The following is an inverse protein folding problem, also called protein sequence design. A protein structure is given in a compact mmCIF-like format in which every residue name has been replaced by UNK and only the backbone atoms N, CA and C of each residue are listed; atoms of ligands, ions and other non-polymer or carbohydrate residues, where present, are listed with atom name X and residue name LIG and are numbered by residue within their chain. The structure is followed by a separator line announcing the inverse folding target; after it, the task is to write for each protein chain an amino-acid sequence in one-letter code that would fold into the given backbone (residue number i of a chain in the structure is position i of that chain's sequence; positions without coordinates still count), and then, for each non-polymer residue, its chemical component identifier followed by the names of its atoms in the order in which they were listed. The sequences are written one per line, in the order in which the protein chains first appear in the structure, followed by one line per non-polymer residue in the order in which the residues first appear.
data_IF_292190916401
#
_entry.id   IF_292190916401
#
_cell.length_a   1.000
_cell.length_b   1.000
_cell.length_c   1.000
_cell.angle_alpha   90.00
_cell.angle_beta   90.00
_cell.angle_gamma   90.00
#
_symmetry.space_group_name_H-M   'P 1'
#
loop_
_entity.id
_entity.type
_entity.pdbx_description
1 polymer ?
#
# COMPACT_ATOMS: atom_id res chain seq x y z
N UNK A 1 -2.50 -11.68 -12.38
CA UNK A 1 -2.18 -10.42 -13.22
C UNK A 1 -2.53 -9.19 -11.95
N UNK A 2 -1.72 -8.67 -11.81
CA UNK A 2 -2.44 -7.47 -10.53
C UNK A 2 -2.06 -6.37 -11.35
N UNK A 3 -3.04 -4.90 -11.93
CA UNK A 3 -3.04 -4.08 -12.55
C UNK A 3 -3.79 -2.93 -11.86
N UNK A 4 -3.31 -2.03 -12.05
CA UNK A 4 -3.72 -0.28 -11.81
C UNK A 4 -4.47 0.27 -12.94
N UNK A 5 -5.48 0.38 -13.33
CA UNK A 5 -5.67 1.22 -14.42
C UNK A 5 -6.35 2.89 -13.99
N UNK A 6 -5.88 3.52 -15.01
CA UNK A 6 -5.99 4.94 -14.95
C UNK A 6 -6.96 5.33 -15.99
N UNK A 7 -7.12 6.39 -16.51
CA UNK A 7 -7.83 6.87 -17.97
C UNK A 7 -6.72 7.02 -18.70
N UNK A 8 -5.73 6.84 -19.06
CA UNK A 8 -4.76 6.70 -20.22
C UNK A 8 -3.51 5.34 -19.95
N UNK A 9 -3.58 4.61 -19.07
CA UNK A 9 -3.17 3.51 -18.58
C UNK A 9 -3.18 2.33 -17.98
N UNK A 10 -2.73 1.13 -18.47
CA UNK A 10 -2.87 -0.02 -17.68
C UNK A 10 -1.41 -0.10 -17.12
N UNK A 11 -0.87 -0.15 -15.98
CA UNK A 11 0.30 0.01 -15.25
C UNK A 11 0.40 -1.58 -14.16
N UNK A 12 0.84 -2.41 -14.66
CA UNK A 12 0.58 -3.88 -14.45
C UNK A 12 2.07 -4.06 -12.47
N UNK A 13 1.51 -4.04 -11.98
CA UNK A 13 2.22 -4.35 -10.28
C UNK A 13 2.79 -5.54 -9.89
N UNK A 14 2.24 -6.78 -10.31
CA UNK A 14 2.82 -7.91 -9.97
C UNK A 14 2.04 -8.82 -10.90
N UNK A 15 2.76 -9.90 -11.33
CA UNK A 15 2.44 -11.02 -12.07
C UNK A 15 3.15 -11.78 -13.22
N UNK A 16 3.16 -13.06 -13.88
CA UNK A 16 3.85 -13.31 -14.72
C UNK A 16 2.76 -12.96 -16.24
N UNK A 17 3.40 -12.34 -17.25
CA UNK A 17 3.57 -12.04 -18.34
C UNK A 17 4.60 -13.00 -19.11
N UNK A 18 3.87 -13.38 -20.29
CA UNK A 18 5.20 -13.81 -21.77
C UNK A 18 5.59 -12.18 -22.18
N UNK A 19 4.80 -11.33 -21.83
CA UNK A 19 5.84 -10.10 -22.24
C UNK A 19 6.52 -9.60 -21.68
N UNK A 20 8.40 -9.16 -21.75
CA UNK A 20 8.72 -8.43 -20.81
C UNK A 20 8.87 -6.86 -21.31
N UNK A 21 7.96 -6.64 -21.02
CA UNK A 21 8.10 -4.89 -21.51
C UNK A 21 8.60 -4.41 -20.48
N UNK A 22 10.17 -3.77 -20.00
CA UNK A 22 10.78 -2.69 -19.24
C UNK A 22 9.95 -2.48 -18.26
N UNK A 23 8.75 -0.94 -18.84
CA UNK A 23 8.13 -0.49 -18.58
C UNK A 23 6.46 -1.18 -17.65
N UNK A 24 6.53 -2.44 -18.40
CA UNK A 24 5.12 -3.14 -17.76
C UNK A 24 3.81 -2.19 -17.93
N UNK A 25 3.85 -1.92 -18.81
CA UNK A 25 2.63 -0.70 -18.66
C UNK A 25 2.06 -0.04 -20.18
N UNK A 26 0.92 0.13 -20.34
CA UNK A 26 0.38 0.18 -21.92
C UNK A 26 -0.81 1.30 -22.23
N UNK A 27 -1.07 1.72 -23.07
CA UNK A 27 -2.29 2.55 -23.12
C UNK A 27 -3.56 1.22 -22.34
N UNK A 28 -4.46 1.72 -21.70
CA UNK A 28 -5.87 1.36 -21.55
C UNK A 28 -6.02 0.59 -22.94
N UNK A 29 -6.50 1.95 -23.95
CA UNK A 29 -7.54 0.86 -25.15
C UNK A 29 -6.74 -0.10 -26.20
N UNK A 30 -5.25 -0.51 -25.80
CA UNK A 30 -4.86 -1.69 -25.88
C UNK A 30 -4.85 -2.95 -25.08
N UNK A 31 -5.57 -2.52 -23.41
CA UNK A 31 -5.65 -3.01 -22.57
C UNK A 31 -6.88 -4.28 -22.49
N UNK A 32 -6.66 -5.31 -22.67
CA UNK A 32 -7.72 -6.27 -22.08
C UNK A 32 -8.57 -6.52 -21.29
N UNK A 33 -8.25 -5.69 -20.04
CA UNK A 33 -8.59 -5.49 -18.89
C UNK A 33 -9.29 -4.35 -18.44
N UNK A 34 -9.26 -3.38 -19.54
CA UNK A 34 -10.31 -2.26 -19.43
C UNK A 34 -11.67 -2.40 -19.68
N UNK A 35 -12.29 -3.88 -20.04
CA UNK A 35 -13.46 -3.68 -20.29
C UNK A 35 -14.26 -4.56 -18.53
N UNK A 36 -13.34 -4.47 -17.69
CA UNK A 36 -13.30 -5.32 -16.62
C UNK A 36 -14.07 -4.00 -15.33
N UNK A 37 -13.62 -2.76 -16.17
CA UNK A 37 -13.77 -1.50 -14.91
C UNK A 37 -15.11 -0.87 -15.25
N UNK A 38 -15.89 -1.29 -15.85
CA UNK A 38 -17.46 -1.01 -16.19
C UNK A 38 -18.43 -1.80 -14.66
N UNK A 39 -18.01 -2.97 -14.35
CA UNK A 39 -18.70 -3.92 -13.44
C UNK A 39 -18.18 -3.99 -12.22
N UNK A 40 -18.56 -4.28 -10.80
CA UNK A 40 -18.20 -4.59 -10.06
C UNK A 40 -18.16 -6.09 -9.40
N UNK A 41 -19.20 -7.23 -10.68
CA UNK A 41 -18.43 -8.39 -10.30
C UNK A 41 -17.64 -9.18 -11.38
N UNK A 42 -17.04 -10.43 -11.13
CA UNK A 42 -15.88 -10.64 -11.62
C UNK A 42 -16.19 -11.11 -13.20
N UNK A 43 -15.79 -10.61 -14.41
CA UNK A 43 -15.58 -11.37 -15.52
C UNK A 43 -14.98 -12.38 -16.02
N UNK A 44 -16.09 -13.70 -15.95
CA UNK A 44 -15.51 -14.98 -16.48
C UNK A 44 -15.69 -15.36 -17.84
N UNK A 45 -14.78 -15.79 -18.84
CA UNK A 45 -14.41 -16.06 -19.59
C UNK A 45 -13.62 -17.11 -20.23
N UNK A 46 -14.91 -18.69 -20.49
CA UNK A 46 -14.24 -19.80 -21.03
C UNK A 46 -13.47 -19.85 -22.09
N UNK A 47 -13.63 -19.13 -23.07
CA UNK A 47 -13.84 -18.88 -24.36
C UNK A 47 -13.06 -17.42 -24.86
N UNK A 48 -12.33 -16.73 -24.87
CA UNK A 48 -12.09 -15.41 -25.31
C UNK A 48 -12.21 -15.49 -27.22
N UNK A 49 -12.53 -16.26 -28.06
CA UNK A 49 -12.20 -15.76 -29.06
C UNK A 49 -14.07 -15.72 -29.89
N UNK A 50 -14.79 -16.32 -28.57
CA UNK A 50 -15.59 -16.76 -28.89
C UNK A 50 -17.14 -15.70 -28.76
N UNK A 51 -16.29 -14.42 -27.45
CA UNK A 51 -16.58 -14.13 -26.42
C UNK A 51 -17.31 -12.75 -27.34
N UNK A 52 -18.70 -11.72 -27.21
CA UNK A 52 -18.79 -10.46 -27.77
C UNK A 52 -18.15 -9.81 -28.17
N UNK A 53 -17.08 -9.28 -27.09
CA UNK A 53 -16.51 -8.31 -26.77
C UNK A 53 -15.16 -8.58 -26.85
N UNK A 54 -14.86 -9.42 -26.05
CA UNK A 54 -13.17 -9.67 -25.76
C UNK A 54 -13.04 -10.32 -27.14
N UNK A 55 -13.49 -11.26 -27.95
CA UNK A 55 -13.20 -12.48 -29.39
C UNK A 55 -12.62 -11.21 -30.48
N UNK A 56 -13.08 -9.47 -30.10
CA UNK A 56 -12.76 -8.53 -31.16
C UNK A 56 -11.78 -7.50 -31.08
N UNK A 57 -10.92 -7.91 -29.30
CA UNK A 57 -9.80 -7.65 -29.57
C UNK A 57 -8.63 -8.00 -29.98
N UNK A 58 -7.76 -6.63 -30.73
CA UNK A 58 -6.56 -7.23 -31.47
C UNK A 58 -5.89 -7.91 -31.23
N UNK A 59 -5.61 -8.35 -30.04
CA UNK A 59 -4.52 -10.02 -29.73
C UNK A 59 -5.44 -11.14 -29.81
N UNK A 60 -6.31 -11.22 -29.34
CA UNK A 60 -7.66 -12.45 -29.98
C UNK A 60 -7.65 -12.57 -31.54
N UNK A 61 -7.94 -11.43 -32.36
CA UNK A 61 -8.08 -11.46 -33.79
C UNK A 61 -6.61 -11.90 -34.33
N UNK A 62 -5.51 -11.77 -33.82
CA UNK A 62 -4.33 -11.95 -34.36
C UNK A 62 -3.92 -13.11 -33.96
N UNK A 63 -4.97 -13.74 -33.04
CA UNK A 63 -4.23 -15.24 -32.26
C UNK A 63 -3.10 -15.19 -31.23
N UNK A 64 -2.79 -14.30 -30.81
CA UNK A 64 -1.76 -13.85 -29.74
C UNK A 64 -2.32 -14.24 -28.18
N UNK A 65 -3.64 -14.10 -28.32
CA UNK A 65 -4.59 -14.06 -26.82
C UNK A 65 -5.39 -15.31 -27.57
N UNK A 66 -5.60 -16.26 -26.94
CA UNK A 66 -6.42 -17.70 -26.89
C UNK A 66 -6.98 -18.32 -25.31
N UNK A 67 -7.74 -19.07 -25.55
CA UNK A 67 -8.27 -19.92 -24.39
C UNK A 67 -9.11 -19.22 -23.80
N UNK A 68 -9.04 -18.81 -22.41
CA UNK A 68 -9.98 -18.43 -21.20
C UNK A 68 -9.50 -17.11 -20.40
N UNK A 69 -9.93 -16.37 -19.77
CA UNK A 69 -9.63 -14.94 -19.07
C UNK A 69 -10.93 -15.06 -18.18
N UNK A 70 -9.87 -15.03 -16.68
CA UNK A 70 -10.61 -14.46 -15.79
C UNK A 70 -10.38 -12.71 -15.09
N UNK A 71 -10.95 -11.61 -14.95
CA UNK A 71 -10.94 -10.64 -14.67
C UNK A 71 -11.52 -10.23 -13.42
N UNK A 72 -11.21 -9.65 -12.52
CA UNK A 72 -11.67 -9.57 -10.97
C UNK A 72 -11.15 -8.14 -10.84
N UNK A 73 -12.60 -7.21 -10.54
CA UNK A 73 -12.11 -5.96 -10.16
C UNK A 73 -11.67 -5.00 -8.60
N UNK A 74 -10.72 -4.79 -8.46
CA UNK A 74 -9.63 -4.50 -7.64
C UNK A 74 -10.97 -3.25 -7.38
N UNK A 75 -11.47 -3.14 -6.29
CA UNK A 75 -12.31 -2.23 -5.74
C UNK A 75 -12.18 -1.64 -4.42
N UNK A 76 -12.69 -0.72 -4.12
CA UNK A 76 -12.13 0.35 -2.73
C UNK A 76 -13.43 0.01 -1.90
N UNK A 77 -13.71 0.35 -0.60
CA UNK A 77 -14.72 -0.14 -0.08
C UNK A 77 -16.05 1.08 -0.90
N UNK A 78 -15.28 2.14 -1.35
CA UNK A 78 -16.80 2.64 -1.83
C UNK A 78 -17.54 2.33 -3.31
N UNK A 79 -17.03 1.59 -3.55
CA UNK A 79 -16.85 0.46 -5.43
C UNK A 79 -16.48 1.29 -6.05
N UNK A 80 -15.10 2.23 -6.10
CA UNK A 80 -14.40 2.55 -7.14
C UNK A 80 -13.75 1.53 -7.25
N UNK A 81 -13.46 1.49 -8.60
CA UNK A 81 -12.51 0.04 -9.34
C UNK A 81 -11.15 1.18 -9.92
N UNK A 82 -10.08 0.40 -9.04
CA UNK A 82 -8.68 1.25 -8.93
C UNK A 82 -8.19 0.14 -10.53
N UNK A 83 -8.64 -1.50 -10.96
CA UNK A 83 -7.53 -1.72 -11.99
C UNK A 83 -8.18 -3.08 -11.99
N UNK A 84 -7.47 -4.38 -11.85
CA UNK A 84 -7.79 -5.56 -12.42
C UNK A 84 -7.04 -6.73 -11.36
N UNK A 85 -7.36 -7.68 -10.81
CA UNK A 85 -6.53 -8.75 -10.54
C UNK A 85 -7.30 -9.82 -11.74
N UNK A 86 -6.10 -10.44 -13.12
CA UNK A 86 -7.08 -11.38 -13.94
C UNK A 86 -5.80 -12.38 -13.99
N UNK A 87 -6.30 -13.44 -14.87
CA UNK A 87 -6.15 -14.77 -14.82
C UNK A 87 -6.31 -14.99 -16.42
N UNK A 88 -4.99 -15.51 -16.84
CA UNK A 88 -5.37 -15.95 -18.57
C UNK A 88 -4.92 -17.28 -18.65
N UNK A 89 -5.17 -18.11 -19.42
CA UNK A 89 -4.68 -19.46 -19.87
C UNK A 89 -4.85 -19.73 -21.41
N UNK A 90 -4.08 -20.28 -21.72
CA UNK A 90 -3.97 -20.46 -23.27
C UNK A 90 -4.93 -21.15 -24.02
N UNK A 91 -5.51 -22.31 -23.23
CA UNK A 91 -6.46 -23.22 -23.72
C UNK A 91 -7.93 -22.62 -22.86
N UNK A 92 -8.74 -23.14 -23.42
CA UNK A 92 -10.54 -23.25 -22.75
C UNK A 92 -10.08 -23.66 -21.68
N UNK A 93 -10.22 -22.97 -20.14
CA UNK A 93 -10.18 -24.13 -19.04
C UNK A 93 -11.31 -23.31 -17.89
N UNK A 94 -12.10 -23.84 -17.60
CA UNK A 94 -13.24 -23.46 -16.70
C UNK A 94 -12.69 -23.55 -14.99
N UNK A 95 -13.23 -22.75 -14.30
CA UNK A 95 -13.21 -22.19 -13.24
C UNK A 95 -13.61 -22.24 -12.21
N UNK A 96 -13.75 -23.12 -10.70
CA UNK A 96 -15.03 -23.42 -10.21
C UNK A 96 -15.57 -21.63 -9.26
N UNK A 97 -16.90 -22.21 -9.40
CA UNK A 97 -17.66 -20.96 -8.30
C UNK A 97 -17.12 -20.57 -7.11
N UNK A 98 -16.62 -21.55 -6.57
CA UNK A 98 -16.00 -21.67 -5.41
C UNK A 98 -14.39 -20.75 -5.25
N UNK A 99 -13.64 -20.79 -6.39
CA UNK A 99 -12.19 -20.32 -6.28
C UNK A 99 -12.79 -18.98 -7.09
N UNK A 100 -13.85 -18.93 -8.01
CA UNK A 100 -14.32 -17.27 -8.06
C UNK A 100 -14.38 -16.53 -6.74
N UNK A 101 -15.40 -16.90 -5.82
CA UNK A 101 -15.90 -16.49 -4.66
C UNK A 101 -14.23 -16.13 -3.84
N UNK A 102 -13.73 -16.98 -3.56
CA UNK A 102 -12.03 -16.59 -3.38
C UNK A 102 -11.13 -15.68 -3.20
N UNK A 103 -10.93 -15.62 -5.08
CA UNK A 103 -10.27 -14.91 -5.48
C UNK A 103 -11.36 -13.15 -5.05
N UNK A 104 -12.42 -13.26 -5.53
CA UNK A 104 -12.81 -12.03 -5.44
C UNK A 104 -13.02 -11.28 -4.05
N UNK A 105 -13.03 -11.99 -3.14
CA UNK A 105 -12.58 -12.07 -1.77
C UNK A 105 -11.31 -11.41 -1.57
N UNK A 106 -10.42 -12.16 -1.98
CA UNK A 106 -9.08 -11.71 -2.09
C UNK A 106 -9.02 -10.35 -2.55
N UNK A 107 -9.60 -10.03 -3.78
CA UNK A 107 -9.06 -8.91 -4.56
C UNK A 107 -9.74 -8.03 -3.79
N UNK A 108 -10.91 -8.02 -3.31
CA UNK A 108 -12.07 -6.86 -2.06
C UNK A 108 -11.29 -6.66 -1.17
N UNK A 109 -9.92 -7.83 -0.26
CA UNK A 109 -9.30 -6.99 0.19
C UNK A 109 -8.48 -6.03 0.10
N UNK A 110 -7.46 -6.61 -0.93
CA UNK A 110 -6.81 -5.85 -1.43
C UNK A 110 -7.32 -4.49 -2.11
N UNK A 111 -8.47 -3.80 -2.35
CA UNK A 111 -8.80 -2.50 -2.58
C UNK A 111 -9.00 -1.98 -1.84
N UNK A 112 -9.64 -2.77 -0.53
CA UNK A 112 -9.67 -2.33 0.69
C UNK A 112 -8.10 -1.74 1.62
N UNK A 113 -7.20 -2.31 1.25
CA UNK A 113 -5.59 -2.28 1.78
C UNK A 113 -5.07 -1.17 1.33
N UNK A 114 -5.26 -1.19 -0.45
CA UNK A 114 -4.90 0.27 -1.14
C UNK A 114 -5.34 1.11 -0.58
N UNK A 115 -7.01 1.20 -0.56
CA UNK A 115 -7.21 2.66 0.16
C UNK A 115 -6.94 3.04 1.68
N UNK A 116 -6.70 2.40 2.14
CA UNK A 116 -6.58 2.38 3.42
C UNK A 116 -5.07 2.94 3.43
N UNK A 117 -4.61 2.52 2.34
CA UNK A 117 -2.44 2.91 2.38
C UNK A 117 -2.53 4.50 2.16
N UNK A 118 -3.74 4.81 1.08
CA UNK A 118 -3.64 5.95 0.81
C UNK A 118 -4.43 6.73 1.72
N UNK A 119 -5.12 6.89 2.45
CA UNK A 119 -5.45 7.34 3.50
C UNK A 119 -4.80 7.76 4.38
N UNK A 120 -3.99 6.89 4.99
CA UNK A 120 -2.59 7.00 6.16
C UNK A 120 -1.43 7.88 5.29
N UNK A 121 -1.64 7.96 4.18
CA UNK A 121 -0.21 8.53 3.15
C UNK A 121 -0.83 10.14 3.76
N UNK A 122 -2.31 9.95 3.25
CA UNK A 122 -3.02 12.03 3.18
C UNK A 122 -3.23 12.03 4.83
N UNK A 123 -3.24 11.74 5.55
CA UNK A 123 -3.59 11.89 6.94
C UNK A 123 -2.27 11.81 7.38
N UNK A 124 -0.88 11.51 7.13
CA UNK A 124 0.17 11.87 7.68
C UNK A 124 0.87 12.87 7.40
N UNK A 125 0.47 13.16 5.84
CA UNK A 125 0.96 14.75 5.16
C UNK A 125 0.53 15.43 5.99
N UNK A 126 -0.59 15.55 5.99
CA UNK A 126 -1.96 16.69 6.63
C UNK A 126 -1.57 16.79 8.04
N UNK A 127 -1.16 15.85 9.03
CA UNK A 127 -1.10 16.11 10.32
C UNK A 127 0.59 16.79 10.50
N UNK A 128 1.69 16.09 9.88
CA UNK A 128 3.01 16.29 9.50
C UNK A 128 2.60 18.34 9.14
N UNK A 129 1.95 18.46 8.15
CA UNK A 129 1.45 20.17 8.17
C UNK A 129 1.31 20.99 9.17
N UNK A 130 0.23 20.12 10.19
CA UNK A 130 -0.23 20.82 11.47
C UNK A 130 0.66 21.33 12.07
N UNK A 131 1.53 20.23 12.56
CA UNK A 131 2.75 19.84 13.52
C UNK A 131 3.54 21.06 13.10
N UNK A 132 3.98 21.14 11.78
CA UNK A 132 4.81 22.29 11.36
C UNK A 132 4.55 23.13 11.80
N UNK A 133 2.89 24.01 11.11
CA UNK A 133 2.48 24.70 11.75
C UNK A 133 2.55 25.43 13.32
N UNK A 134 2.21 24.03 13.72
CA UNK A 134 2.03 24.48 15.59
C UNK A 134 3.80 25.15 16.22
N UNK A 135 4.61 23.81 15.33
CA UNK A 135 6.18 24.48 15.92
C UNK A 135 6.48 25.80 15.59
N UNK A 136 5.98 26.58 14.24
CA UNK A 136 6.13 27.72 14.06
C UNK A 136 5.40 28.99 14.90
N UNK A 137 4.50 28.26 15.00
CA UNK A 137 4.07 29.49 15.94
C UNK A 137 4.31 29.35 17.21
N UNK A 138 4.71 28.31 18.00
CA UNK A 138 5.22 28.28 19.16
C UNK A 138 6.58 28.38 19.76
N UNK A 139 7.71 27.78 18.58
CA UNK A 139 8.54 27.72 18.40
C UNK A 139 9.41 28.67 17.31
N UNK A 140 9.16 29.98 17.43
CA UNK A 140 9.85 30.94 16.12
C UNK A 140 10.95 30.91 15.85
N UNK A 141 12.21 30.46 16.94
CA UNK A 141 14.00 30.34 16.98
C UNK A 141 13.87 28.82 16.66
N UNK A 142 12.95 27.76 16.21
CA UNK A 142 13.14 26.49 15.93
C UNK A 142 13.68 26.56 14.54
N UNK A 143 15.13 26.03 14.49
CA UNK A 143 15.15 25.68 12.86
C UNK A 143 15.38 24.14 12.33
N UNK A 144 15.36 24.23 11.14
CA UNK A 144 15.15 22.97 10.53
C UNK A 144 16.09 22.27 10.89
N UNK A 145 17.19 22.72 11.67
CA UNK A 145 18.36 21.34 11.86
C UNK A 145 18.06 21.05 13.41
N UNK A 146 17.08 21.66 14.32
CA UNK A 146 17.03 21.52 15.72
C UNK A 146 15.54 20.34 15.20
N UNK A 147 14.64 20.66 14.31
CA UNK A 147 13.89 19.68 13.70
C UNK A 147 14.52 17.98 13.57
N UNK A 148 15.38 18.46 12.67
CA UNK A 148 15.93 17.17 12.13
C UNK A 148 16.71 16.55 13.34
N UNK A 149 17.65 17.03 14.43
CA UNK A 149 18.07 17.10 15.54
C UNK A 149 16.95 16.18 16.83
N UNK A 150 15.64 16.67 17.15
CA UNK A 150 14.96 16.27 17.38
C UNK A 150 14.21 14.82 16.92
N UNK A 151 13.84 14.34 15.83
CA UNK A 151 13.96 13.42 14.95
C UNK A 151 15.26 12.55 15.16
N UNK A 152 16.07 12.89 15.34
CA UNK A 152 17.20 11.87 15.81
C UNK A 152 17.62 11.53 17.12
N UNK A 153 16.93 12.92 17.88
CA UNK A 153 16.69 12.48 19.23
C UNK A 153 15.69 10.76 19.50
N UNK A 154 14.70 11.36 18.95
CA UNK A 154 13.26 10.47 19.43
C UNK A 154 14.13 8.94 18.50
N UNK A 155 14.51 9.13 17.62
CA UNK A 155 15.34 7.94 17.20
C UNK A 155 16.16 7.19 17.37
N UNK A 156 16.83 7.90 18.49
CA UNK A 156 18.05 7.08 19.65
C UNK A 156 19.22 7.50 18.12
N UNK A 157 19.62 7.98 17.29
CA UNK A 157 20.48 8.60 16.17
C UNK A 157 21.23 9.43 16.54
N UNK A 158 21.26 10.10 18.16
CA UNK A 158 22.29 11.21 17.85
C UNK A 158 24.08 10.96 18.35
N UNK A 159 25.28 11.58 18.28
CA UNK A 159 26.01 11.21 18.15
C UNK A 159 26.93 11.38 19.68
N UNK A 160 26.48 12.56 20.11
CA UNK A 160 27.05 13.56 21.86
C UNK A 160 25.85 14.06 22.31
N UNK A 161 25.98 14.04 23.52
CA UNK A 161 25.01 14.96 24.40
C UNK A 161 25.08 15.92 24.59
N UNK A 162 26.71 16.39 23.76
CA UNK A 162 26.63 18.20 23.27
C UNK A 162 25.81 18.84 22.34
N UNK A 163 25.29 18.07 21.66
CA UNK A 163 24.75 18.16 19.85
C UNK A 163 22.81 18.22 20.39
N UNK A 164 22.31 18.19 21.29
CA UNK A 164 21.43 18.77 22.25
C UNK A 164 20.74 19.67 22.93
N UNK A 165 22.15 20.49 23.17
CA UNK A 165 22.21 22.01 23.63
C UNK A 165 20.64 22.58 22.82
N UNK A 166 20.43 22.56 21.45
CA UNK A 166 19.14 23.67 21.13
C UNK A 166 18.29 22.93 21.45
N UNK A 167 18.16 21.62 21.14
CA UNK A 167 17.02 21.40 22.20
C UNK A 167 17.04 21.42 23.59
N UNK A 168 17.74 21.75 24.61
CA UNK A 168 17.34 21.67 25.83
C UNK A 168 17.39 23.61 25.96
N UNK A 169 17.64 24.41 24.97
CA UNK A 169 17.41 25.71 25.29
C UNK A 169 15.93 25.63 24.82
N UNK A 170 14.75 25.36 23.74
CA UNK A 170 14.04 25.05 23.45
C UNK A 170 13.16 24.53 24.30
N UNK A 171 13.63 23.58 25.40
CA UNK A 171 12.71 23.27 26.37
C UNK A 171 12.60 21.85 25.96
N UNK A 172 12.28 21.12 25.09
CA UNK A 172 11.87 19.84 24.08
C UNK A 172 12.20 18.89 24.75
N UNK A 173 13.65 18.98 25.37
CA UNK A 173 14.51 17.96 26.39
C UNK A 173 14.77 18.33 27.78
N UNK A 174 14.73 17.53 28.44
CA UNK A 174 15.63 18.08 29.84
C UNK A 174 16.88 18.11 29.76
N UNK A 175 17.41 18.79 30.98
CA UNK A 175 18.98 18.40 31.27
C UNK A 175 19.37 17.24 31.31
N UNK A 176 18.57 16.19 31.73
CA UNK A 176 18.67 14.63 31.81
C UNK A 176 18.36 13.81 30.49
N UNK A 177 18.48 14.64 29.59
CA UNK A 177 18.42 13.89 28.15
C UNK A 177 16.75 13.07 27.98
N UNK A 178 15.95 13.64 28.67
CA UNK A 178 14.63 12.73 28.81
C UNK A 178 13.63 14.02 27.71
N UNK A 179 12.59 13.27 26.84
CA UNK A 179 11.68 14.47 26.05
C UNK A 179 11.02 14.75 27.45
N UNK A 180 10.67 16.10 27.05
CA UNK A 180 10.09 17.21 28.16
C UNK A 180 8.25 17.11 27.48
N UNK A 181 7.40 17.69 28.67
CA UNK A 181 5.57 17.46 27.80
C UNK A 181 6.07 18.05 26.72
N UNK A 182 6.59 19.28 26.56
CA UNK A 182 6.33 20.43 25.43
C UNK A 182 7.55 19.32 24.28
N UNK A 183 8.24 18.77 24.66
CA UNK A 183 8.51 17.80 23.50
C UNK A 183 7.66 17.16 23.13
N UNK A 184 7.19 16.34 23.99
CA UNK A 184 6.34 15.28 23.58
C UNK A 184 5.15 16.14 22.69
N UNK A 185 4.39 16.70 22.80
CA UNK A 185 3.65 17.65 22.58
C UNK A 185 4.02 18.09 20.86
N UNK A 186 5.36 18.53 20.82
CA UNK A 186 5.56 18.99 19.57
C UNK A 186 6.01 18.01 18.77
N UNK A 187 6.69 16.58 19.15
CA UNK A 187 6.28 14.97 18.58
C UNK A 187 4.96 14.84 18.22
N UNK A 188 3.77 14.74 19.15
CA UNK A 188 2.62 14.27 18.90
C UNK A 188 2.07 15.41 17.76
N UNK A 189 2.10 16.56 17.98
CA UNK A 189 1.27 17.15 16.46
C UNK A 189 1.68 17.43 15.16
N UNK A 190 3.55 16.26 15.68
CA UNK A 190 4.02 15.97 14.32
C UNK A 190 3.28 14.92 13.37
N UNK A 191 2.77 14.05 14.30
CA UNK A 191 2.61 12.60 14.17
C UNK A 191 3.98 11.44 14.44
N UNK A 192 4.60 11.84 14.99
CA UNK A 192 6.45 11.12 15.10
C UNK A 192 6.04 11.02 16.43
N UNK A 193 5.15 11.14 17.19
CA UNK A 193 4.86 10.21 18.32
C UNK A 193 3.87 9.23 18.65
N UNK A 194 4.28 7.90 18.48
CA UNK A 194 3.33 6.73 18.40
C UNK A 194 3.18 6.00 19.86
N UNK A 195 1.90 6.74 20.65
CA UNK A 195 1.57 6.02 22.27
C UNK A 195 1.51 4.54 21.96
N UNK A 196 1.30 4.10 20.76
CA UNK A 196 0.75 2.37 20.38
C UNK A 196 2.31 1.39 20.31
N UNK A 197 3.05 2.11 20.90
CA UNK A 197 4.16 0.99 21.60
C UNK A 197 4.70 1.76 22.57
N UNK A 198 4.14 1.80 23.83
CA UNK A 198 4.93 1.49 25.09
C UNK A 198 5.49 0.27 24.96
N UNK A 199 6.98 -0.01 24.59
CA UNK A 199 7.45 -1.42 24.81
C UNK A 199 7.25 -1.72 25.97
N UNK A 200 6.13 -2.99 26.10
CA UNK A 200 6.04 -4.24 26.93
C UNK A 200 7.33 -4.83 26.06
N UNK A 201 8.63 -5.19 26.92
CA UNK A 201 9.46 -5.56 27.25
C UNK A 201 8.69 -7.20 27.27
N UNK A 202 7.96 -7.94 26.13
CA UNK A 202 7.45 -9.18 25.79
C UNK A 202 9.06 -10.01 25.79
N UNK A 203 9.26 -10.89 26.43
CA UNK A 203 10.46 -11.68 26.91
C UNK A 203 9.87 -12.51 25.69
N UNK A 204 10.58 -12.47 25.06
CA UNK A 204 10.64 -13.96 23.99
C UNK A 204 11.19 -15.05 24.15
N UNK A 205 11.48 -15.36 25.20
CA UNK A 205 12.09 -16.74 25.75
C UNK A 205 11.10 -17.51 24.93
N UNK A 206 9.85 -17.79 25.63
CA UNK A 206 9.20 -18.96 25.67
C UNK A 206 8.94 -19.05 24.46
N UNK A 207 8.58 -18.84 23.19
CA UNK A 207 7.69 -18.45 22.36
C UNK A 207 8.28 -19.04 20.57
N UNK A 208 9.50 -19.47 21.17
CA UNK A 208 9.72 -20.44 19.57
C UNK A 208 8.96 -21.66 19.60
N UNK A 209 9.03 -22.33 20.45
CA UNK A 209 7.96 -23.58 20.38
C UNK A 209 6.85 -23.13 19.91
N UNK A 210 6.13 -22.01 20.36
CA UNK A 210 4.54 -21.91 19.93
C UNK A 210 4.18 -21.56 17.99
N UNK A 211 5.37 -20.99 17.82
CA UNK A 211 5.68 -20.65 16.19
C UNK A 211 6.03 -22.11 15.62
N UNK A 212 6.80 -22.97 15.79
CA UNK A 212 7.28 -23.70 15.27
C UNK A 212 5.97 -24.85 15.02
N UNK A 213 5.10 -24.94 16.08
CA UNK A 213 3.62 -26.35 16.46
C UNK A 213 2.71 -25.33 15.02
N UNK A 214 2.86 -24.50 14.40
CA UNK A 214 1.13 -23.91 13.66
C UNK A 214 1.88 -24.33 12.53
N UNK A 215 3.32 -25.35 11.91
CA UNK A 215 3.57 -26.04 10.99
C UNK A 215 3.85 -27.59 11.17
N UNK A 216 3.20 -28.17 12.03
CA UNK A 216 3.40 -29.57 11.90
C UNK A 216 2.68 -30.08 11.59
N UNK A 217 1.54 -29.78 11.01
CA UNK A 217 0.17 -30.11 10.68
C UNK A 217 0.17 -29.95 8.88
N UNK A 218 0.77 -29.32 8.31
CA UNK A 218 1.24 -29.00 6.75
C UNK A 218 1.81 -30.30 5.80
#
# INVERSE_FOLDING_TARGET
MVSLIDSTHQCVLSGISPVSDEDRSWPVEKSFCQHILADLEPTIVFDVTKHPVFGKHPNVVSGKMTGSYCGFPIRTSDNLVLGTYCLGNDTPKAISTEVVSAVDNMVTKLGAYLQRQSNIQRDNSHKMLLGLKHAQEHYPELTLQDLILLIEFRNGNFKAANDLKPLKKLKLISEHEKLTDNGAELLDKLNLYDTSFASRKIDFTDQAAAFDALFEDL
#
